data_IF_184478265106
#
_entry.id   IF_184478265106
#
_cell.length_a   1.000
_cell.length_b   1.000
_cell.length_c   1.000
_cell.angle_alpha   90.00
_cell.angle_beta   90.00
_cell.angle_gamma   90.00
#
_symmetry.space_group_name_H-M   'P 1'
#
loop_
_entity.id
_entity.type
_entity.pdbx_description
1 polymer ?
#
# COMPACT_ATOMS: atom_id res chain seq x y z
N UNK A 1 11.51 -19.61 -14.08
CA UNK A 1 11.66 -18.34 -14.24
C UNK A 1 10.40 -17.73 -13.78
N UNK A 2 10.65 -17.39 -12.65
CA UNK A 2 9.50 -16.23 -12.14
C UNK A 2 9.46 -15.07 -12.40
N UNK A 3 8.54 -14.67 -13.57
CA UNK A 3 8.49 -13.04 -14.18
C UNK A 3 8.74 -11.97 -12.74
N UNK A 4 9.53 -11.53 -11.83
CA UNK A 4 9.30 -10.43 -11.16
C UNK A 4 9.16 -8.92 -12.02
N UNK A 5 8.03 -8.76 -12.06
CA UNK A 5 7.37 -7.97 -12.80
C UNK A 5 7.68 -6.62 -11.63
N UNK A 6 8.76 -5.47 -12.36
CA UNK A 6 8.67 -4.14 -11.65
C UNK A 6 7.84 -3.32 -11.69
N UNK A 7 7.34 -3.15 -10.76
CA UNK A 7 6.59 -2.43 -10.27
C UNK A 7 6.58 -0.86 -10.13
N UNK A 8 5.94 0.47 -10.70
CA UNK A 8 6.42 2.05 -10.57
C UNK A 8 4.74 2.00 -9.85
N UNK A 9 5.23 3.44 -9.07
CA UNK A 9 3.93 4.43 -8.18
C UNK A 9 4.03 5.37 -9.20
N UNK A 10 3.25 5.78 -9.76
CA UNK A 10 2.79 7.37 -10.84
C UNK A 10 1.95 7.95 -10.14
N UNK A 11 1.92 9.62 -10.46
CA UNK A 11 1.37 10.59 -9.95
C UNK A 11 0.64 11.02 -11.44
N UNK A 12 -0.79 10.68 -11.44
CA UNK A 12 -1.08 11.28 -12.53
C UNK A 12 -1.39 12.60 -12.83
N UNK A 13 -1.86 13.08 -13.49
CA UNK A 13 -2.40 14.70 -13.85
C UNK A 13 -3.52 14.87 -13.24
N UNK A 14 -4.50 14.26 -13.17
CA UNK A 14 -6.06 14.19 -12.21
C UNK A 14 -5.25 14.11 -10.61
N UNK A 15 -4.14 13.91 -10.41
CA UNK A 15 -3.62 13.77 -8.96
C UNK A 15 -4.01 12.65 -8.06
N UNK A 16 -4.32 11.31 -8.85
CA UNK A 16 -4.47 10.19 -8.53
C UNK A 16 -3.05 9.63 -8.48
N UNK A 17 -2.67 8.48 -7.89
CA UNK A 17 -1.59 7.71 -7.46
C UNK A 17 -2.19 6.46 -7.84
N UNK A 18 -1.26 5.83 -8.56
CA UNK A 18 -1.20 4.64 -9.11
C UNK A 18 -0.56 3.38 -9.17
N UNK A 19 -0.33 2.37 -8.69
CA UNK A 19 0.56 1.13 -8.96
C UNK A 19 0.43 0.47 -10.37
N UNK A 20 1.20 0.62 -10.81
CA UNK A 20 0.90 -0.64 -12.39
C UNK A 20 2.76 -0.92 -12.64
N UNK A 21 2.69 -2.14 -13.41
CA UNK A 21 3.83 -2.68 -14.09
C UNK A 21 4.74 -1.40 -15.14
N UNK A 22 5.77 -1.35 -14.73
CA UNK A 22 6.68 -0.57 -15.49
C UNK A 22 6.76 -0.90 -16.92
N UNK A 23 6.55 -2.23 -17.41
CA UNK A 23 6.55 -2.71 -18.63
C UNK A 23 5.36 -2.58 -19.49
N UNK A 24 4.24 -2.51 -17.98
CA UNK A 24 2.70 -2.89 -19.17
C UNK A 24 2.33 -1.68 -19.61
N UNK A 25 1.69 -1.29 -20.35
CA UNK A 25 0.35 -0.02 -20.94
C UNK A 25 -0.72 -0.82 -20.53
N UNK A 26 -0.88 -1.30 -19.47
CA UNK A 26 -2.26 -1.57 -18.75
C UNK A 26 -2.91 -1.06 -18.36
N UNK A 27 -3.49 -1.69 -17.38
CA UNK A 27 -5.31 -0.78 -16.23
C UNK A 27 -4.06 -0.75 -14.94
N UNK A 28 -3.94 0.32 -14.35
CA UNK A 28 -3.61 0.13 -13.08
C UNK A 28 -3.73 -1.02 -11.97
N UNK A 29 -2.74 -1.55 -11.42
CA UNK A 29 -3.23 -2.50 -10.38
C UNK A 29 -4.14 -1.60 -9.15
N UNK A 30 -3.85 -0.12 -9.01
CA UNK A 30 -4.10 -0.27 -7.79
C UNK A 30 -4.48 1.47 -7.95
N UNK A 31 -5.53 2.03 -7.86
CA UNK A 31 -5.32 3.49 -7.90
C UNK A 31 -5.97 4.37 -6.56
N UNK A 32 -5.19 4.91 -6.07
CA UNK A 32 -5.38 5.79 -5.02
C UNK A 32 -6.16 7.52 -4.99
N UNK A 33 -7.22 7.50 -5.02
CA UNK A 33 -7.96 8.89 -4.78
C UNK A 33 -7.94 9.68 -3.39
N UNK A 34 -7.91 10.12 -3.33
CA UNK A 34 -8.31 11.70 -1.96
C UNK A 34 -9.26 12.39 -2.38
N UNK A 35 -10.17 11.63 -1.06
CA UNK A 35 -11.30 13.04 -1.14
C UNK A 35 -10.72 14.91 -1.38
N UNK A 36 -11.40 15.68 -1.86
CA UNK A 36 -11.71 17.07 -1.66
C UNK A 36 -10.36 17.56 0.09
N UNK A 37 -11.44 17.05 0.89
CA UNK A 37 -10.93 17.33 2.26
C UNK A 37 -9.66 17.07 2.90
N UNK A 38 -9.37 15.48 2.02
CA UNK A 38 -7.99 15.41 2.78
C UNK A 38 -6.63 15.28 1.38
N UNK A 39 -7.31 16.46 0.11
CA UNK A 39 -6.04 16.81 -0.49
C UNK A 39 -6.25 18.29 0.41
N UNK A 40 -6.80 18.89 0.90
CA UNK A 40 -6.36 19.89 1.50
C UNK A 40 -5.58 19.49 2.65
N UNK A 41 -6.24 19.02 3.60
CA UNK A 41 -5.06 18.51 4.78
C UNK A 41 -4.02 18.21 4.43
N UNK A 42 -3.50 17.15 3.33
CA UNK A 42 -2.38 16.44 2.99
C UNK A 42 -1.25 17.66 2.26
N UNK A 43 -2.07 18.35 0.86
CA UNK A 43 -1.22 19.22 0.75
C UNK A 43 -0.37 18.41 0.08
N UNK A 44 1.10 19.16 0.25
CA UNK A 44 2.24 18.38 -0.20
C UNK A 44 2.80 16.85 -0.24
N UNK A 45 1.97 16.55 0.78
CA UNK A 45 2.28 15.18 2.01
C UNK A 45 1.60 13.88 0.62
N UNK A 46 0.30 14.38 -0.16
CA UNK A 46 -0.05 13.17 -0.58
C UNK A 46 0.22 12.53 -1.51
N UNK A 47 1.33 12.77 -2.05
CA UNK A 47 2.05 11.94 -2.74
C UNK A 47 2.91 10.64 -1.72
N UNK A 48 3.70 11.00 -0.41
CA UNK A 48 4.31 10.39 0.74
C UNK A 48 3.46 9.40 1.35
N UNK A 49 1.64 9.93 1.55
CA UNK A 49 0.75 9.48 2.38
C UNK A 49 0.21 8.04 1.09
N UNK A 50 0.05 8.28 -0.47
CA UNK A 50 0.14 7.38 -0.87
C UNK A 50 0.94 6.18 -1.39
N UNK A 51 2.49 6.84 -1.32
CA UNK A 51 3.15 6.07 -1.34
C UNK A 51 3.29 5.23 0.07
N UNK A 52 3.38 5.45 1.30
CA UNK A 52 3.25 4.33 2.45
C UNK A 52 2.06 3.87 2.28
N UNK A 53 0.74 4.29 1.70
CA UNK A 53 -0.13 3.55 1.55
C UNK A 53 0.14 2.41 0.85
N UNK A 54 1.08 2.30 -0.49
CA UNK A 54 1.06 1.44 -1.60
C UNK A 54 2.00 0.27 -0.95
N UNK A 55 3.47 0.75 -0.41
CA UNK A 55 4.12 -0.21 0.43
C UNK A 55 3.61 -1.16 1.57
N UNK A 56 3.13 -0.40 2.63
CA UNK A 56 2.27 -1.12 3.38
C UNK A 56 1.48 -2.35 3.02
N UNK A 57 0.96 -1.75 1.48
CA UNK A 57 -0.31 -3.13 1.28
C UNK A 57 0.29 -4.12 0.67
N UNK A 58 1.71 -4.18 0.21
CA UNK A 58 2.49 -5.02 -0.35
C UNK A 58 3.13 -5.49 0.30
N UNK A 59 3.86 -4.92 1.58
CA UNK A 59 4.54 -5.59 2.71
C UNK A 59 3.51 -6.45 3.51
N UNK A 60 1.96 -5.69 3.63
CA UNK A 60 1.68 -6.94 4.81
C UNK A 60 1.20 -8.16 4.28
N UNK A 61 0.69 -7.89 2.45
CA UNK A 61 0.10 -9.14 1.62
C UNK A 61 0.85 -10.47 1.83
N UNK A 62 2.36 -10.19 1.83
CA UNK A 62 2.88 -11.00 2.26
C UNK A 62 3.47 -11.58 3.54
N UNK A 63 2.59 -10.86 4.48
CA UNK A 63 2.45 -11.76 5.73
C UNK A 63 1.04 -12.64 5.83
N UNK A 64 0.92 -12.89 4.82
CA UNK A 64 -0.54 -13.94 4.78
C UNK A 64 -0.20 -15.27 3.51
N UNK A 65 0.41 -14.91 3.42
CA UNK A 65 0.89 -16.49 2.23
C UNK A 65 1.79 -17.14 3.34
N UNK A 66 2.11 -17.34 4.73
CA UNK A 66 2.80 -17.90 5.42
C UNK A 66 2.85 -17.64 6.79
N UNK A 67 1.83 -18.09 7.99
CA UNK A 67 2.08 -18.50 8.76
C UNK A 67 0.34 -19.02 9.16
N UNK A 68 0.45 -20.88 8.68
CA UNK A 68 -0.71 -21.31 9.88
C UNK A 68 0.32 -21.84 10.69
N UNK A 69 0.09 -21.82 12.05
CA UNK A 69 0.68 -21.87 13.39
C UNK A 69 1.52 -21.22 14.05
N UNK A 70 1.41 -19.80 15.24
CA UNK A 70 0.77 -21.23 16.48
C UNK A 70 0.30 -20.09 17.39
N UNK A 71 -0.97 -20.37 18.18
CA UNK A 71 -0.90 -19.97 19.25
C UNK A 71 0.14 -20.04 20.65
N UNK A 72 0.28 -18.77 20.94
CA UNK A 72 0.90 -18.87 22.46
C UNK A 72 0.97 -16.89 22.92
N UNK A 73 0.85 -16.19 23.98
CA UNK A 73 0.05 -16.96 24.80
C UNK A 73 -0.36 -16.03 25.93
N UNK A 74 -1.31 -15.95 26.92
CA UNK A 74 -1.24 -14.51 27.56
C UNK A 74 -0.39 -13.75 28.35
N UNK A 75 -0.46 -12.28 28.04
CA UNK A 75 -0.05 -11.53 28.60
C UNK A 75 -0.57 -10.26 29.22
N UNK A 76 -1.61 -10.75 29.89
CA UNK A 76 -2.64 -10.19 30.60
C UNK A 76 -1.95 -9.98 32.03
N UNK A 77 -0.98 -9.33 32.54
CA UNK A 77 -0.29 -8.57 33.62
C UNK A 77 -0.35 -7.33 33.21
N UNK A 78 -1.09 -6.04 33.98
CA UNK A 78 -1.08 -5.90 35.05
C UNK A 78 -2.46 -4.47 35.72
N UNK A 79 -3.52 -4.57 36.13
CA UNK A 79 -3.64 -3.99 37.88
C UNK A 79 -4.78 -4.13 38.09
N UNK A 80 -4.78 -4.54 39.22
CA UNK A 80 -5.63 -4.26 40.83
C UNK A 80 -4.89 -4.81 41.66
#
# INVERSE_FOLDING_TARGET
>A
MSDTAILEIVELANGEVVLRPAEATGEPLVSIRFSEEAVELLRRNRFEVAREMLDHAITRTHLWEGDEEESSEAELATVH
#
